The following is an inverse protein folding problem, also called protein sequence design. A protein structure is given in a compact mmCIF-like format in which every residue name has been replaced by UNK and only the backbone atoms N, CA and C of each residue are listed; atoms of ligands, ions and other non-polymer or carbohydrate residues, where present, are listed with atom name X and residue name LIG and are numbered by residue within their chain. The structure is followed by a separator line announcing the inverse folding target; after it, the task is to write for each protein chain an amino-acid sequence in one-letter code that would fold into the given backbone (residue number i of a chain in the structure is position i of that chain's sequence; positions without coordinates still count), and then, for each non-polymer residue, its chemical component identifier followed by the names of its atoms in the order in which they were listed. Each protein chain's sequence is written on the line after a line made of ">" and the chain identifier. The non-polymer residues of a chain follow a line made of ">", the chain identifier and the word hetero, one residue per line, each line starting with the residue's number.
data_IF_546726670935
#
_entry.id   IF_546726670935
#
_cell.length_a   1.000
_cell.length_b   1.000
_cell.length_c   1.000
_cell.angle_alpha   90.00
_cell.angle_beta   90.00
_cell.angle_gamma   90.00
#
_symmetry.space_group_name_H-M   'P 1'
#
loop_
_entity.id
_entity.type
_entity.pdbx_description
1 polymer ?
#
# COMPACT_ATOMS: atom_id res chain seq x y z
N UNK A 1 -1.65 -15.95 -9.00
CA UNK A 1 -2.38 -16.71 -7.65
C UNK A 1 -3.64 -17.28 -7.83
N UNK A 2 -3.92 -18.49 -7.92
CA UNK A 2 -5.28 -19.18 -8.20
C UNK A 2 -6.24 -18.71 -6.94
N UNK A 3 -7.03 -17.37 -7.51
CA UNK A 3 -7.67 -16.48 -6.67
C UNK A 3 -8.90 -17.06 -6.24
N UNK A 4 -9.41 -18.53 -6.94
CA UNK A 4 -10.56 -18.78 -6.28
C UNK A 4 -10.52 -20.25 -5.03
N UNK A 5 -8.90 -20.78 -5.30
CA UNK A 5 -9.01 -21.28 -3.94
C UNK A 5 -8.26 -20.59 -3.31
N UNK A 6 -7.31 -19.56 -3.45
CA UNK A 6 -6.55 -19.24 -1.90
C UNK A 6 -7.57 -17.88 -1.53
N UNK A 7 -7.64 -17.92 -0.01
CA UNK A 7 -8.62 -16.52 0.41
C UNK A 7 -7.81 -15.86 0.30
N UNK A 8 -8.50 -14.44 -0.20
CA UNK A 8 -7.26 -13.10 0.19
C UNK A 8 -7.81 -13.14 1.60
N UNK A 9 -6.11 -12.16 1.40
CA UNK A 9 -5.68 -11.25 2.52
C UNK A 9 -5.99 -10.17 2.94
N UNK A 10 -6.09 -9.98 4.66
CA UNK A 10 -6.56 -8.67 4.77
C UNK A 10 -5.11 -7.45 4.28
N UNK A 11 -4.91 -6.64 3.42
CA UNK A 11 -4.13 -5.78 3.19
C UNK A 11 -4.95 -3.80 3.73
N UNK A 12 -3.84 -3.53 5.02
CA UNK A 12 -4.18 -2.14 5.75
C UNK A 12 -3.38 -1.42 5.05
N UNK A 13 -3.56 -0.54 4.74
CA UNK A 13 -3.61 0.80 3.48
C UNK A 13 -3.67 2.10 4.44
N UNK A 14 -2.97 2.95 4.43
CA UNK A 14 -2.59 4.27 4.95
C UNK A 14 -2.56 4.93 3.89
N UNK A 15 -3.80 6.00 3.92
CA UNK A 15 -3.37 6.89 3.19
C UNK A 15 -3.27 8.58 3.14
N UNK A 16 -2.38 9.16 3.18
CA UNK A 16 -2.73 10.47 3.56
C UNK A 16 -2.07 11.30 2.95
N UNK A 17 -2.52 12.66 2.46
CA UNK A 17 -2.64 13.79 1.34
C UNK A 17 -1.38 14.57 1.46
N UNK A 18 -0.52 14.56 0.31
CA UNK A 18 0.41 15.40 0.67
C UNK A 18 1.92 14.81 0.91
N UNK A 19 2.04 14.15 1.51
CA UNK A 19 3.07 13.18 2.33
C UNK A 19 2.89 11.96 2.93
N UNK A 20 3.90 10.81 3.01
CA UNK A 20 3.44 9.79 3.52
C UNK A 20 3.80 10.11 4.87
N UNK A 21 3.17 9.13 5.94
CA UNK A 21 3.26 9.30 7.38
C UNK A 21 4.82 8.72 8.10
N UNK A 22 5.36 9.42 8.39
CA UNK A 22 6.43 9.52 9.17
C UNK A 22 6.79 7.74 9.95
N UNK A 23 7.88 7.76 9.76
CA UNK A 23 7.89 6.07 10.52
C UNK A 23 7.30 6.25 11.71
N UNK A 24 8.50 7.29 12.64
CA UNK A 24 8.06 7.30 13.89
C UNK A 24 6.29 7.87 14.28
N UNK A 25 5.40 7.50 13.03
CA UNK A 25 4.05 7.87 13.73
C UNK A 25 3.68 6.19 13.63
N UNK A 26 4.30 5.23 13.19
CA UNK A 26 3.98 3.43 13.14
C UNK A 26 4.96 3.10 14.13
N UNK A 27 4.11 2.91 15.36
CA UNK A 27 5.06 2.49 16.76
C UNK A 27 4.05 1.42 16.90
N UNK A 28 4.26 0.15 17.39
CA UNK A 28 3.52 -1.39 18.00
C UNK A 28 2.11 -0.82 19.04
N UNK A 29 2.14 0.57 19.55
CA UNK A 29 1.07 0.64 19.83
C UNK A 29 -0.11 1.62 19.36
N UNK A 30 0.48 2.66 18.69
CA UNK A 30 0.07 3.22 17.99
C UNK A 30 0.36 3.60 16.55
N UNK A 31 -0.70 3.47 15.43
CA UNK A 31 -1.13 3.40 14.13
C UNK A 31 -1.56 4.57 13.52
N UNK A 32 -1.61 5.54 12.69
CA UNK A 32 -2.61 6.43 12.23
C UNK A 32 -4.02 5.50 11.53
N UNK A 33 -4.54 5.12 12.42
CA UNK A 33 -6.14 4.44 12.46
C UNK A 33 -7.25 5.46 11.64
N UNK A 34 -6.65 6.99 11.54
CA UNK A 34 -7.69 7.73 10.69
C UNK A 34 -7.30 7.49 9.54
N UNK A 35 -6.31 7.49 8.93
CA UNK A 35 -6.18 7.47 7.74
C UNK A 35 -6.17 6.03 7.15
N UNK A 36 -6.22 4.79 7.79
CA UNK A 36 -6.72 3.29 7.31
C UNK A 36 -7.91 2.88 6.37
N UNK A 37 -7.41 2.42 5.02
CA UNK A 37 -8.45 2.02 4.54
C UNK A 37 -8.18 0.33 4.37
N UNK A 38 -8.99 -0.73 4.60
CA UNK A 38 -9.07 -1.83 4.47
C UNK A 38 -9.12 -2.38 3.24
N UNK A 39 -8.72 -3.34 2.65
CA UNK A 39 -8.70 -4.02 1.28
C UNK A 39 -8.13 -5.57 0.98
N UNK A 40 -9.11 -6.25 0.80
CA UNK A 40 -9.14 -7.92 0.45
C UNK A 40 -8.37 -7.84 -0.84
N UNK A 41 -7.23 -8.60 -0.09
CA UNK A 41 -6.10 -8.84 -1.91
C UNK A 41 -5.59 -9.93 -1.25
N UNK A 42 -4.79 -10.35 -2.82
CA UNK A 42 -3.70 -11.31 -2.63
C UNK A 42 -2.24 -10.99 -3.33
N UNK A 43 -1.51 -11.87 -2.90
CA UNK A 43 0.49 -11.55 -2.94
C UNK A 43 0.46 -11.28 -4.48
N UNK A 44 -0.06 -11.63 -5.35
CA UNK A 44 -0.03 -11.18 -6.63
C UNK A 44 -1.02 -9.75 -6.66
N UNK A 45 -1.29 -8.92 -6.64
CA UNK A 45 -1.99 -7.98 -6.82
C UNK A 45 -0.93 -6.56 -6.93
N UNK A 46 -0.94 -6.48 -8.10
CA UNK A 46 -0.03 -5.38 -8.71
C UNK A 46 -0.42 -4.03 -7.42
N UNK A 47 0.38 -2.81 -7.80
CA UNK A 47 0.24 -1.08 -7.13
C UNK A 47 -0.98 -0.52 -7.76
N UNK A 48 -1.17 -1.28 -9.22
CA UNK A 48 -2.58 -0.61 -10.02
C UNK A 48 -3.55 -1.25 -9.87
N UNK A 49 -3.48 -2.28 -9.43
CA UNK A 49 -4.77 -3.25 -8.76
C UNK A 49 -5.24 -2.69 -7.68
N UNK A 50 -4.09 -2.33 -6.51
CA UNK A 50 -4.45 -1.85 -5.11
C UNK A 50 -4.71 0.04 -5.18
N UNK A 51 -4.45 0.55 -6.54
CA UNK A 51 -4.57 2.15 -6.61
C UNK A 51 -6.43 1.95 -7.28
N UNK A 52 -6.48 1.10 -7.97
CA UNK A 52 -8.09 0.82 -8.83
C UNK A 52 -8.76 0.13 -7.18
N UNK A 53 -8.48 -0.63 -6.39
CA UNK A 53 -9.27 -0.35 -5.07
C UNK A 53 -9.63 0.85 -4.22
N UNK A 54 -8.41 1.66 -4.02
CA UNK A 54 -8.53 2.70 -3.17
C UNK A 54 -9.32 3.68 -4.05
N UNK A 55 -9.28 3.71 -5.48
CA UNK A 55 -10.36 4.89 -6.00
C UNK A 55 -11.93 4.27 -6.28
N UNK A 56 -12.33 3.03 -5.94
CA UNK A 56 -13.52 2.17 -5.51
C UNK A 56 -13.94 2.64 -4.58
N UNK A 57 -12.97 2.72 -3.28
CA UNK A 57 -13.40 2.68 -1.82
C UNK A 57 -13.61 4.47 -1.43
N UNK A 58 -12.80 5.29 -2.36
CA UNK A 58 -12.71 7.23 -2.46
C UNK A 58 -12.17 7.39 -3.91
N UNK A 59 -13.41 8.38 -4.44
CA UNK A 59 -12.94 8.67 -5.74
C UNK A 59 -11.83 9.72 -6.17
N UNK A 60 -11.60 10.52 -4.76
CA UNK A 60 -10.08 11.28 -4.40
C UNK A 60 -8.70 10.72 -4.90
N UNK A 61 -8.82 8.89 -5.00
CA UNK A 61 -7.36 8.86 -5.30
C UNK A 61 -7.59 8.57 -6.69
N UNK A 62 -8.60 8.29 -7.57
CA UNK A 62 -8.56 8.05 -9.18
C UNK A 62 -9.12 9.20 -10.08
N UNK A 63 -8.57 10.54 -9.09
CA UNK A 63 -8.50 11.40 -10.19
C UNK A 63 -7.39 11.72 -10.84
N UNK A 64 -7.78 12.07 -12.09
CA UNK A 64 -6.59 12.67 -13.44
C UNK A 64 -5.53 13.39 -13.23
N UNK A 65 -4.16 12.88 -13.07
CA UNK A 65 -3.26 13.61 -12.54
C UNK A 65 -2.95 13.93 -11.77
N UNK A 66 -3.27 13.01 -10.81
CA UNK A 66 -2.28 12.32 -9.43
C UNK A 66 -1.84 11.51 -9.42
N UNK A 67 -0.55 11.47 -9.01
CA UNK A 67 0.46 10.33 -8.57
C UNK A 67 0.49 10.04 -7.46
N UNK A 68 0.14 8.48 -7.31
CA UNK A 68 -0.06 7.82 -5.50
C UNK A 68 1.41 7.13 -5.72
N UNK A 69 2.22 7.40 -4.63
CA UNK A 69 3.00 6.93 -4.32
C UNK A 69 2.71 5.86 -3.04
N UNK A 70 3.41 4.97 -3.65
CA UNK A 70 3.38 3.63 -2.57
C UNK A 70 4.59 3.17 -1.68
N UNK A 71 4.35 3.15 -0.23
CA UNK A 71 5.63 2.59 0.81
C UNK A 71 5.38 1.35 1.30
N UNK A 72 6.05 0.47 1.20
CA UNK A 72 5.60 -0.57 2.61
C UNK A 72 6.56 -0.18 4.05
N UNK A 73 5.64 -0.65 4.65
CA UNK A 73 5.93 0.28 5.75
C UNK A 73 5.74 -1.60 7.17
N UNK A 74 7.06 -2.25 7.13
CA UNK A 74 7.29 -3.58 7.93
C UNK A 74 8.10 -3.23 9.33
N UNK A 75 7.60 -4.51 10.28
CA UNK A 75 8.26 -4.75 11.52
C UNK A 75 9.95 -5.15 10.95
N UNK A 76 10.79 -4.01 11.68
CA UNK A 76 12.27 -5.11 11.88
C UNK A 76 12.05 -5.52 13.01
N UNK A 77 12.15 -6.76 12.94
CA UNK A 77 12.52 -8.12 14.06
C UNK A 77 13.62 -8.17 14.57
N UNK A 78 14.27 -7.64 14.09
CA UNK A 78 15.57 -7.65 14.68
C UNK A 78 16.17 -5.90 15.39
N UNK A 79 15.26 -5.14 14.61
CA UNK A 79 15.46 -3.49 15.83
C UNK A 79 14.39 -3.42 16.56
N UNK A 80 13.42 -3.80 16.53
CA UNK A 80 12.16 -3.73 17.58
C UNK A 80 11.41 -2.19 16.72
N UNK A 81 12.00 -1.84 15.27
CA UNK A 81 11.23 -0.61 14.96
C UNK A 81 10.60 -1.05 13.83
N UNK A 82 10.08 0.00 13.47
CA UNK A 82 9.86 0.15 12.10
C UNK A 82 10.26 0.65 11.18
N UNK A 83 10.15 0.04 9.92
CA UNK A 83 11.12 -0.04 8.79
C UNK A 83 9.79 0.98 7.20
N UNK A 84 10.54 1.62 6.31
CA UNK A 84 9.80 2.07 5.48
C UNK A 84 10.61 1.54 4.50
N UNK A 85 9.98 0.80 3.53
CA UNK A 85 10.67 0.55 1.82
C UNK A 85 9.51 1.05 0.57
N UNK A 86 10.41 1.89 -0.13
CA UNK A 86 9.82 2.25 -1.45
C UNK A 86 9.32 1.50 -2.43
N UNK A 87 8.18 1.26 -2.90
CA UNK A 87 7.35 -0.13 -3.64
C UNK A 87 7.25 1.04 -5.19
N UNK A 88 7.15 2.06 -5.29
CA UNK A 88 7.23 2.86 -6.28
C UNK A 88 5.98 3.70 -6.37
N UNK A 89 5.92 4.75 -7.61
CA UNK A 89 5.14 5.59 -8.08
C UNK A 89 4.07 5.13 -9.48
N UNK A 90 2.74 5.73 -8.82
CA UNK A 90 1.75 5.12 -9.96
C UNK A 90 1.08 6.72 -10.21
N UNK A 91 1.12 6.40 -11.59
CA UNK A 91 0.49 7.71 -12.21
C UNK A 91 -1.25 7.37 -12.98
N UNK A 92 -2.01 7.65 -12.30
CA UNK A 92 -3.32 7.47 -12.53
C UNK A 92 -3.46 7.75 -14.57
N UNK A 93 -2.79 8.96 -14.35
CA UNK A 93 -2.93 9.05 -16.03
C UNK A 93 -1.94 8.59 -17.03
N UNK A 94 -0.62 8.35 -16.52
CA UNK A 94 -0.12 7.32 -17.84
C UNK A 94 1.12 6.17 -16.20
N UNK A 95 0.63 4.99 -17.46
CA UNK A 95 1.79 3.59 -17.35
C UNK A 95 2.70 3.76 -17.31
N UNK A 96 3.09 3.70 -15.72
CA UNK A 96 4.43 3.30 -15.49
C UNK A 96 4.97 2.15 -15.31
N UNK A 97 6.62 1.72 -15.49
CA UNK A 97 6.94 0.71 -15.17
C UNK A 97 6.50 -0.02 -13.76
N UNK A 98 5.99 0.71 -12.83
CA UNK A 98 5.68 0.55 -11.52
C UNK A 98 4.47 -0.55 -11.63
N UNK A 99 3.44 -0.16 -12.34
CA UNK A 99 2.24 -0.34 -12.51
C UNK A 99 1.86 -1.95 -12.34
N UNK A 100 2.65 -2.53 -12.88
CA UNK A 100 3.08 -3.98 -13.50
C UNK A 100 3.20 -4.66 -11.83
N UNK A 101 4.38 -4.06 -10.72
CA UNK A 101 4.66 -4.94 -9.60
C UNK A 101 3.97 -5.34 -9.04
N UNK A 102 4.19 -6.23 -8.40
CA UNK A 102 3.49 -7.09 -7.42
C UNK A 102 3.96 -6.56 -5.84
N UNK A 103 3.02 -7.03 -5.35
CA UNK A 103 3.27 -7.26 -3.37
C UNK A 103 3.97 -8.38 -3.15
N UNK A 104 4.44 -9.43 -4.04
CA UNK A 104 5.23 -11.01 -3.84
C UNK A 104 6.61 -10.32 -4.48
N UNK A 105 6.64 -9.42 -5.63
CA UNK A 105 8.03 -9.38 -5.95
C UNK A 105 8.80 -8.43 -4.98
N UNK A 106 8.26 -7.66 -4.43
CA UNK A 106 8.38 -6.62 -3.10
C UNK A 106 9.27 -7.30 -1.63
N UNK A 107 8.73 -8.82 -1.62
CA UNK A 107 8.76 -9.56 -0.25
C UNK A 107 8.30 -9.05 0.17
N UNK A 108 6.44 -8.32 -0.13
CA UNK A 108 6.14 -8.26 1.21
C UNK A 108 5.30 -9.33 2.17
N UNK A 109 5.43 -9.23 3.01
CA UNK A 109 4.94 -10.29 4.35
C UNK A 109 3.45 -10.06 4.50
N UNK A 110 2.57 -10.53 5.14
CA UNK A 110 1.12 -10.47 5.82
C UNK A 110 1.44 -9.88 6.85
N UNK A 111 0.85 -8.98 7.43
CA UNK A 111 1.20 -8.36 8.62
C UNK A 111 1.97 -6.83 8.68
N UNK A 112 2.72 -6.76 7.68
CA UNK A 112 2.88 -5.06 6.91
C UNK A 112 1.87 -4.89 6.63
N UNK A 113 2.44 -3.38 6.49
CA UNK A 113 1.50 -1.94 6.00
C UNK A 113 2.03 -1.52 4.80
N UNK A 114 0.41 -1.19 4.14
CA UNK A 114 1.21 0.04 2.81
C UNK A 114 1.04 1.51 3.15
N UNK A 115 1.66 2.26 3.00
CA UNK A 115 1.73 3.50 2.63
C UNK A 115 1.36 4.04 1.93
N UNK A 116 0.60 5.11 1.42
CA UNK A 116 0.29 5.92 0.20
C UNK A 116 -0.12 6.91 0.28
N UNK A 117 0.52 7.66 -0.57
CA UNK A 117 0.74 9.17 -0.46
C UNK A 117 0.01 9.61 -1.45
N UNK A 118 -0.88 10.62 -1.62
CA UNK A 118 -1.31 11.32 -2.86
C UNK A 118 -0.57 12.65 -3.04
#
# INVERSE_FOLDING_TARGET
>A
VDREKVCPFLLRVFCKRESHHRIEDFTINRQPVEDEIQIYTWKDASLREIASLLAEVDPKYAKHGNSLSFKSVYLDNIRARYNSKDLGVINISKPSKTDDVTLEENRFIIGDFIDVAL
#
